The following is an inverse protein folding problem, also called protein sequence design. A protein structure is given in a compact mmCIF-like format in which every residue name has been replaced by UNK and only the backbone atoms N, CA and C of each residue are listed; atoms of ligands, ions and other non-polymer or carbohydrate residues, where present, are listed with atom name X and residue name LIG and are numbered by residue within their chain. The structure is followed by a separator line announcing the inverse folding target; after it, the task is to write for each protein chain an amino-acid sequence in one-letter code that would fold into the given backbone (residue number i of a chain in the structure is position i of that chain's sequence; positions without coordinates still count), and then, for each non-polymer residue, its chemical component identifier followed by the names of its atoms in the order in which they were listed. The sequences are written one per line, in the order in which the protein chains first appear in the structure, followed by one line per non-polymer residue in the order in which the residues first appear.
data_IF_114665457351
#
_entry.id   IF_114665457351
#
_cell.length_a   1.000
_cell.length_b   1.000
_cell.length_c   1.000
_cell.angle_alpha   90.00
_cell.angle_beta   90.00
_cell.angle_gamma   90.00
#
_symmetry.space_group_name_H-M   'P 1'
#
loop_
_entity.id
_entity.type
_entity.pdbx_description
1 polymer ?
#
# COMPACT_ATOMS: atom_id res chain seq x y z
N UNK A 1 -47.33 -51.81 23.86
CA UNK A 1 -47.67 -51.32 25.12
C UNK A 1 -47.24 -50.36 25.17
N UNK A 2 -48.27 -49.57 25.42
CA UNK A 2 -47.51 -48.20 26.88
C UNK A 2 -47.20 -47.01 26.13
N UNK A 3 -48.26 -45.79 25.31
CA UNK A 3 -47.97 -44.54 25.32
C UNK A 3 -47.86 -43.82 26.48
N UNK A 4 -47.12 -43.00 26.17
CA UNK A 4 -47.06 -41.66 27.36
C UNK A 4 -47.02 -40.25 27.06
N UNK A 5 -48.03 -39.66 27.00
CA UNK A 5 -48.36 -38.09 26.51
C UNK A 5 -48.05 -37.45 28.13
N UNK A 6 -47.35 -36.07 27.50
CA UNK A 6 -47.01 -35.13 28.69
C UNK A 6 -46.97 -34.01 27.84
N UNK A 7 -48.40 -33.38 28.59
CA UNK A 7 -48.98 -31.76 28.13
C UNK A 7 -48.05 -30.83 28.82
N UNK A 8 -48.52 -29.76 27.30
CA UNK A 8 -47.70 -28.52 26.86
C UNK A 8 -48.90 -27.80 28.22
N UNK A 9 -48.20 -26.63 28.96
CA UNK A 9 -48.42 -26.18 29.75
C UNK A 9 -48.24 -24.63 29.61
N UNK A 10 -49.03 -23.49 28.54
CA UNK A 10 -48.75 -22.15 28.46
C UNK A 10 -49.33 -21.11 29.72
N UNK A 11 -48.31 -20.39 30.14
CA UNK A 11 -48.69 -19.38 31.15
C UNK A 11 -48.76 -17.84 30.74
N UNK A 12 -50.10 -17.73 30.67
CA UNK A 12 -50.47 -16.39 29.49
C UNK A 12 -50.47 -15.76 30.75
N UNK A 13 -49.66 -14.21 30.97
CA UNK A 13 -50.30 -12.93 32.14
C UNK A 13 -50.64 -12.13 31.57
N UNK A 14 -51.86 -11.70 31.72
CA UNK A 14 -52.50 -10.64 31.08
C UNK A 14 -51.62 -9.29 32.99
N UNK A 15 -51.45 -8.27 32.65
CA UNK A 15 -51.29 -7.10 33.62
C UNK A 15 -52.48 -6.01 32.77
N UNK A 16 -53.31 -5.77 33.86
CA UNK A 16 -54.45 -4.64 33.69
C UNK A 16 -53.72 -3.28 33.94
N UNK A 17 -54.65 -2.32 33.21
CA UNK A 17 -54.76 -0.67 33.42
C UNK A 17 -54.69 -0.27 34.66
N UNK A 18 -53.97 0.66 35.05
CA UNK A 18 -54.57 1.21 36.47
C UNK A 18 -53.96 2.94 35.91
N UNK A 19 -55.09 3.54 35.64
CA UNK A 19 -54.69 5.20 35.53
C UNK A 19 -54.71 5.62 37.18
N UNK A 20 -54.16 6.63 37.04
CA UNK A 20 -54.02 7.14 38.36
C UNK A 20 -53.50 8.46 37.97
N UNK A 21 -53.97 9.60 37.83
CA UNK A 21 -54.20 11.09 37.57
C UNK A 21 -53.24 11.64 38.64
N UNK A 22 -52.14 12.45 38.25
CA UNK A 22 -51.68 13.10 39.54
C UNK A 22 -50.72 14.36 38.87
N UNK A 23 -51.83 15.29 38.66
CA UNK A 23 -51.33 17.07 38.55
C UNK A 23 -49.99 17.11 39.27
N UNK A 24 -48.98 17.74 38.37
CA UNK A 24 -47.73 18.18 38.94
C UNK A 24 -47.02 19.26 37.43
N UNK A 25 -47.59 20.59 38.21
CA UNK A 25 -47.27 21.77 38.19
C UNK A 25 -46.09 21.94 36.94
N UNK A 26 -45.81 22.98 35.75
CA UNK A 26 -45.65 23.30 34.88
C UNK A 26 -44.06 24.05 35.35
N UNK A 27 -43.03 23.43 35.46
CA UNK A 27 -41.51 24.54 35.59
C UNK A 27 -41.24 24.57 33.94
N UNK A 28 -41.45 25.20 33.20
CA UNK A 28 -40.54 25.79 32.04
C UNK A 28 -39.26 26.07 32.20
N UNK A 29 -38.54 24.91 32.07
CA UNK A 29 -37.18 25.20 32.00
C UNK A 29 -37.05 25.67 30.57
N UNK A 30 -36.94 26.74 29.95
CA UNK A 30 -36.23 27.03 28.15
C UNK A 30 -34.45 26.29 28.40
N UNK A 31 -34.77 25.25 27.79
CA UNK A 31 -33.23 24.65 27.56
C UNK A 31 -32.72 25.47 26.66
N UNK A 32 -31.42 26.52 27.00
CA UNK A 32 -30.97 26.88 25.54
C UNK A 32 -30.31 25.88 24.63
N UNK A 33 -30.33 25.62 23.91
CA UNK A 33 -29.82 24.87 22.46
C UNK A 33 -28.32 25.73 22.59
N UNK A 34 -27.30 25.16 22.97
CA UNK A 34 -26.70 25.52 22.37
C UNK A 34 -25.77 25.17 21.20
N UNK A 35 -26.50 26.27 19.74
CA UNK A 35 -25.73 25.88 18.90
C UNK A 35 -24.09 26.20 18.59
N UNK A 36 -23.15 24.68 18.49
CA UNK A 36 -22.67 24.22 17.69
C UNK A 36 -21.62 25.03 16.55
N UNK A 37 -21.57 25.85 16.95
CA UNK A 37 -20.60 26.48 15.79
C UNK A 37 -19.43 25.87 15.24
N UNK A 38 -20.14 25.22 13.95
CA UNK A 38 -18.77 24.12 13.66
C UNK A 38 -18.12 25.51 12.53
N UNK A 39 -16.80 25.74 13.34
CA UNK A 39 -16.04 26.42 12.95
C UNK A 39 -15.19 25.60 12.09
N UNK A 40 -15.52 25.80 10.98
CA UNK A 40 -14.83 25.53 9.82
C UNK A 40 -13.40 26.06 9.79
N UNK A 41 -12.20 25.24 10.05
CA UNK A 41 -11.34 25.81 10.22
C UNK A 41 -10.71 25.81 8.96
N UNK A 42 -10.66 27.22 8.06
CA UNK A 42 -9.97 27.56 6.88
C UNK A 42 -8.79 26.60 6.67
N UNK A 43 -8.83 25.82 5.92
CA UNK A 43 -7.56 24.74 5.63
C UNK A 43 -6.51 25.82 5.20
N UNK A 44 -5.43 26.19 5.89
CA UNK A 44 -4.30 26.61 5.40
C UNK A 44 -3.64 25.93 4.29
N UNK A 45 -3.42 26.58 2.86
CA UNK A 45 -3.35 25.82 1.94
C UNK A 45 -1.88 25.42 2.09
N UNK A 46 -1.38 24.58 2.14
CA UNK A 46 0.04 23.67 2.67
C UNK A 46 0.86 24.08 1.51
N UNK A 47 1.64 25.00 1.67
CA UNK A 47 2.53 25.26 0.19
C UNK A 47 3.70 24.00 0.55
N UNK A 48 3.66 23.68 -1.55
CA UNK A 48 4.53 22.73 -1.49
C UNK A 48 5.74 22.98 -0.82
N UNK A 49 6.36 21.89 -0.15
CA UNK A 49 7.82 22.23 0.51
C UNK A 49 9.13 23.18 -0.31
N UNK A 50 9.57 23.96 -0.41
CA UNK A 50 10.41 24.30 -1.41
C UNK A 50 11.84 23.40 -1.08
N UNK A 51 12.16 23.20 -2.30
CA UNK A 51 13.34 22.29 -2.60
C UNK A 51 14.45 23.15 -1.35
N UNK A 52 15.06 22.12 -0.63
CA UNK A 52 16.34 22.21 0.06
C UNK A 52 16.93 21.60 -0.69
N UNK A 53 17.78 22.41 -1.40
CA UNK A 53 19.55 21.93 -2.02
C UNK A 53 20.01 20.78 -1.60
N UNK A 54 19.32 19.65 -1.63
CA UNK A 54 20.02 18.34 -1.54
C UNK A 54 21.27 18.18 -2.28
N UNK A 55 22.67 17.98 -1.91
CA UNK A 55 23.48 17.51 -2.61
C UNK A 55 23.75 16.21 -3.60
N UNK A 56 23.14 15.66 -3.16
CA UNK A 56 22.41 14.31 -3.88
C UNK A 56 21.71 14.45 -4.63
N UNK A 57 20.84 15.40 -5.24
CA UNK A 57 19.93 16.14 -6.20
C UNK A 57 20.86 16.20 -7.09
N UNK A 58 22.16 17.07 -7.46
CA UNK A 58 23.02 17.32 -8.36
C UNK A 58 23.56 16.05 -9.28
N UNK A 59 23.59 14.44 -8.43
CA UNK A 59 23.99 13.38 -9.13
C UNK A 59 22.45 13.18 -9.98
N UNK A 60 21.34 13.38 -9.53
CA UNK A 60 20.43 13.30 -10.27
C UNK A 60 20.50 14.17 -11.78
N UNK A 61 21.11 15.26 -11.91
CA UNK A 61 20.73 16.23 -12.63
C UNK A 61 21.39 15.59 -13.99
N UNK A 62 22.31 14.93 -13.70
CA UNK A 62 23.17 14.41 -15.10
C UNK A 62 23.16 13.28 -15.44
N UNK A 63 22.36 12.30 -14.87
CA UNK A 63 21.80 11.05 -15.13
C UNK A 63 20.73 10.53 -15.79
N UNK A 64 21.02 9.87 -17.19
CA UNK A 64 20.32 9.89 -18.20
C UNK A 64 19.58 8.53 -17.89
N UNK A 65 19.15 7.86 -16.69
CA UNK A 65 18.51 6.89 -16.00
C UNK A 65 17.11 7.51 -15.96
N UNK A 66 16.02 6.61 -15.91
CA UNK A 66 14.69 6.97 -15.54
C UNK A 66 14.41 6.48 -14.21
N UNK A 67 13.65 7.48 -13.40
CA UNK A 67 13.81 7.70 -12.35
C UNK A 67 12.13 7.26 -11.72
N UNK A 68 12.04 6.93 -10.49
CA UNK A 68 10.95 6.52 -10.25
C UNK A 68 10.71 6.84 -8.65
N UNK A 69 9.53 6.41 -7.76
CA UNK A 69 9.35 6.96 -6.55
C UNK A 69 8.34 5.90 -5.93
N UNK A 70 8.85 5.90 -4.74
CA UNK A 70 7.54 4.63 -3.72
C UNK A 70 6.74 5.57 -2.58
N UNK A 71 5.78 5.32 -2.43
CA UNK A 71 5.00 5.99 -1.78
C UNK A 71 4.22 5.56 -1.45
N UNK A 72 3.55 5.44 0.19
CA UNK A 72 2.01 4.80 1.38
C UNK A 72 1.88 5.79 1.81
N UNK A 73 0.65 5.37 2.58
CA UNK A 73 0.12 6.86 3.84
C UNK A 73 1.17 7.41 4.55
N UNK A 74 2.17 6.59 4.50
CA UNK A 74 3.93 7.70 5.07
C UNK A 74 3.69 8.57 5.36
N UNK A 75 4.01 8.60 3.78
CA UNK A 75 4.38 10.35 3.17
C UNK A 75 3.27 11.48 2.87
N UNK A 76 2.29 11.23 3.55
CA UNK A 76 0.92 12.09 4.21
C UNK A 76 0.21 12.47 3.13
N UNK A 77 0.02 13.69 2.85
CA UNK A 77 -0.83 14.55 1.34
C UNK A 77 0.80 14.70 0.29
N UNK A 78 -0.12 14.03 -0.91
CA UNK A 78 1.20 14.32 -1.74
C UNK A 78 0.35 15.63 -2.94
N UNK A 79 1.21 16.48 -2.95
CA UNK A 79 0.58 17.16 -4.04
C UNK A 79 0.91 16.67 -5.46
N UNK A 80 0.46 16.03 -6.00
CA UNK A 80 0.44 15.33 -7.45
C UNK A 80 0.91 16.50 -8.83
N UNK A 81 0.37 17.18 -8.83
CA UNK A 81 0.35 18.37 -9.77
C UNK A 81 1.89 18.90 -10.02
N UNK A 82 2.19 18.87 -8.67
CA UNK A 82 4.05 19.25 -8.57
C UNK A 82 4.86 17.86 -8.76
N UNK A 83 4.41 16.83 -8.46
CA UNK A 83 5.10 15.98 -8.81
C UNK A 83 4.99 15.21 -10.34
N UNK A 84 4.20 15.65 -11.08
CA UNK A 84 4.05 15.37 -12.49
C UNK A 84 4.16 16.22 -13.30
N UNK A 85 4.60 17.81 -12.77
CA UNK A 85 5.44 18.50 -13.57
C UNK A 85 7.59 17.73 -13.48
N UNK A 86 7.53 17.06 -12.14
CA UNK A 86 9.10 16.82 -11.90
C UNK A 86 9.56 15.73 -13.18
N UNK A 87 9.76 16.15 -14.52
CA UNK A 87 9.83 15.30 -15.53
C UNK A 87 11.13 13.86 -16.07
N UNK A 88 11.62 13.94 -14.68
CA UNK A 88 12.52 13.19 -14.08
C UNK A 88 12.16 12.13 -13.42
N UNK A 89 10.96 12.05 -12.79
CA UNK A 89 9.72 11.21 -12.04
C UNK A 89 8.86 10.56 -13.45
N UNK A 90 8.89 9.34 -13.71
CA UNK A 90 8.18 8.93 -14.58
C UNK A 90 7.64 7.77 -13.91
N UNK A 91 7.89 6.84 -13.28
CA UNK A 91 6.55 6.19 -12.53
C UNK A 91 6.81 6.34 -11.44
N UNK A 92 5.57 5.72 -10.57
CA UNK A 92 5.31 5.37 -9.36
C UNK A 92 4.92 4.23 -8.38
N UNK A 93 5.07 3.63 -7.79
CA UNK A 93 4.57 2.55 -7.07
C UNK A 93 3.95 2.59 -5.58
N UNK A 94 2.61 2.84 -5.51
CA UNK A 94 2.02 2.96 -4.58
C UNK A 94 1.49 1.95 -3.70
N UNK A 95 1.62 1.92 -2.12
CA UNK A 95 1.14 0.56 -1.25
C UNK A 95 -0.13 0.88 -1.40
N UNK A 96 -0.60 -0.44 -1.76
CA UNK A 96 -1.94 -0.72 -1.85
C UNK A 96 -2.36 -1.47 -0.89
N UNK A 97 -1.75 -2.48 -0.24
CA UNK A 97 -2.11 -3.31 1.02
C UNK A 97 -1.17 -3.66 1.76
N UNK A 98 -0.91 -4.54 2.63
CA UNK A 98 -0.09 -5.37 3.29
C UNK A 98 -0.90 -6.39 4.14
N UNK A 99 -0.47 -7.34 4.16
CA UNK A 99 -0.82 -9.03 5.10
C UNK A 99 -2.14 -8.92 4.26
N UNK A 100 -3.21 -9.82 5.32
CA UNK A 100 -4.74 -10.17 4.61
C UNK A 100 -5.67 -9.22 5.02
N UNK A 101 -5.60 -7.96 5.63
CA UNK A 101 -6.62 -7.10 6.03
C UNK A 101 -6.16 -5.57 6.05
N UNK A 102 -5.01 -5.29 5.86
CA UNK A 102 -4.53 -3.54 5.74
C UNK A 102 -4.31 -2.92 4.35
N UNK A 103 -5.13 -2.31 4.12
CA UNK A 103 -4.97 -1.31 3.01
C UNK A 103 -4.87 0.46 3.01
N UNK A 104 -3.81 0.64 2.61
CA UNK A 104 -2.97 1.95 2.32
C UNK A 104 -4.70 2.92 2.23
N UNK A 105 -4.53 3.98 3.15
CA UNK A 105 -5.70 4.91 3.34
C UNK A 105 -5.36 5.68 2.11
N UNK A 106 -4.52 5.85 1.41
CA UNK A 106 -4.70 7.16 0.75
C UNK A 106 -4.23 6.59 -0.70
N UNK A 107 -4.13 5.22 -0.78
CA UNK A 107 -4.04 4.08 -2.09
C UNK A 107 -4.71 4.69 -3.51
N UNK A 108 -6.24 4.87 -3.00
CA UNK A 108 -7.33 5.23 -4.36
C UNK A 108 -7.43 6.51 -4.64
N UNK A 109 -6.89 7.28 -3.57
CA UNK A 109 -6.85 8.72 -3.72
C UNK A 109 -5.45 8.92 -4.81
N UNK A 110 -4.53 8.56 -4.10
CA UNK A 110 -3.18 8.49 -5.07
C UNK A 110 -2.74 7.86 -6.00
N UNK A 111 -3.53 6.99 -6.78
CA UNK A 111 -3.98 6.31 -7.94
C UNK A 111 -4.11 7.20 -9.11
N UNK A 112 -5.53 7.40 -8.44
CA UNK A 112 -6.44 8.39 -9.09
C UNK A 112 -5.08 9.69 -9.62
N UNK A 113 -5.13 10.41 -8.69
CA UNK A 113 -4.10 11.71 -9.25
C UNK A 113 -2.86 11.72 -9.39
N UNK A 114 -2.05 10.68 -8.99
CA UNK A 114 -0.65 10.33 -10.07
C UNK A 114 -1.57 9.62 -11.46
N UNK A 115 -2.00 9.39 -11.80
CA UNK A 115 -2.64 8.94 -13.35
C UNK A 115 -2.72 10.31 -13.93
N UNK A 116 -3.71 11.23 -13.22
CA UNK A 116 -4.05 12.84 -13.19
C UNK A 116 -3.18 13.41 -14.16
N UNK A 117 -2.03 13.34 -13.56
CA UNK A 117 -1.00 13.94 -13.63
C UNK A 117 0.28 13.51 -14.66
N UNK A 118 0.42 12.28 -15.16
CA UNK A 118 0.51 11.64 -15.92
C UNK A 118 2.18 10.68 -15.94
N UNK A 119 2.17 10.20 -14.40
CA UNK A 119 2.79 9.77 -14.45
C UNK A 119 2.39 7.50 -14.32
N UNK A 120 2.85 6.98 -14.82
CA UNK A 120 3.08 5.87 -14.70
C UNK A 120 2.80 4.99 -13.23
N UNK A 121 1.53 4.11 -12.90
CA UNK A 121 1.21 4.11 -11.86
C UNK A 121 1.56 2.21 -11.69
N UNK A 122 2.01 1.47 -10.88
CA UNK A 122 2.14 0.15 -10.16
C UNK A 122 1.82 0.43 -8.79
N UNK A 123 1.59 -0.40 -8.48
CA UNK A 123 0.71 -0.72 -7.28
C UNK A 123 1.54 -2.09 -6.14
N UNK A 124 2.03 -2.04 -5.15
CA UNK A 124 2.68 -3.10 -4.09
C UNK A 124 1.75 -3.48 -3.04
N UNK A 125 2.54 -5.02 -2.98
CA UNK A 125 1.55 -5.70 -1.73
C UNK A 125 3.37 -5.69 -0.66
N UNK A 126 2.76 -5.25 0.82
CA UNK A 126 3.40 -5.78 1.72
C UNK A 126 3.69 -7.45 2.40
N UNK A 127 4.22 -8.23 1.76
CA UNK A 127 3.87 -9.50 2.13
C UNK A 127 4.48 -9.52 3.65
N UNK A 128 3.31 -10.56 4.79
CA UNK A 128 3.28 -10.90 6.01
C UNK A 128 3.53 -12.45 5.58
N UNK A 129 4.89 -12.99 5.78
CA UNK A 129 4.77 -14.54 5.73
C UNK A 129 4.01 -15.32 6.78
N UNK A 130 3.41 -15.27 7.42
CA UNK A 130 2.76 -15.80 8.65
C UNK A 130 1.28 -15.78 8.38
N UNK A 131 0.76 -14.58 7.34
CA UNK A 131 -0.84 -14.39 6.95
C UNK A 131 -1.38 -15.54 6.18
N UNK A 132 -2.11 -16.06 5.92
CA UNK A 132 -3.11 -16.85 5.40
C UNK A 132 -2.25 -16.23 3.64
N UNK A 133 -2.12 -16.80 2.94
CA UNK A 133 -1.58 -16.88 1.62
C UNK A 133 -3.06 -16.05 0.65
N UNK A 134 -4.29 -16.35 0.53
CA UNK A 134 -5.52 -16.62 -0.03
C UNK A 134 -6.02 -15.10 0.14
N UNK A 135 -6.30 -15.05 1.65
CA UNK A 135 -6.34 -13.86 2.32
C UNK A 135 -5.38 -12.67 1.90
N UNK A 136 -4.22 -12.46 2.11
CA UNK A 136 -3.39 -11.63 1.07
C UNK A 136 -3.95 -10.79 -0.27
N UNK A 137 -3.90 -12.40 -1.07
CA UNK A 137 -4.21 -12.35 -2.11
C UNK A 137 -5.64 -11.19 -2.42
N UNK A 138 -6.49 -11.81 -2.03
CA UNK A 138 -7.74 -11.30 -2.06
C UNK A 138 -7.65 -9.58 -1.44
N UNK A 139 -7.02 -9.36 -0.75
CA UNK A 139 -6.78 -8.03 0.11
C UNK A 139 -6.46 -7.33 -1.14
N UNK A 140 -5.57 -7.86 -1.92
CA UNK A 140 -4.62 -7.19 -2.72
C UNK A 140 -5.27 -6.81 -4.31
N UNK A 141 -5.81 -7.83 -4.68
CA UNK A 141 -6.98 -7.83 -5.80
C UNK A 141 -7.91 -6.96 -5.45
N UNK A 142 -8.38 -6.74 -4.11
CA UNK A 142 -9.57 -5.95 -3.80
C UNK A 142 -9.20 -4.61 -4.07
N UNK A 143 -7.71 -4.03 -3.72
CA UNK A 143 -6.89 -2.61 -4.41
C UNK A 143 -6.48 -2.26 -5.72
N UNK A 144 -5.88 -3.57 -6.10
CA UNK A 144 -5.31 -3.37 -7.08
C UNK A 144 -5.28 -3.96 -8.33
N UNK A 145 -6.66 -3.21 -9.06
CA UNK A 145 -7.47 -3.27 -10.19
C UNK A 145 -6.51 -3.64 -11.83
N UNK A 146 -6.68 -4.36 -12.35
CA UNK A 146 -6.07 -4.43 -13.59
C UNK A 146 -6.22 -3.00 -14.41
N UNK A 147 -7.33 -2.72 -14.48
CA UNK A 147 -7.81 -1.55 -15.25
C UNK A 147 -7.33 0.09 -14.63
N UNK A 148 -6.45 -0.08 -13.88
CA UNK A 148 -5.88 0.59 -12.94
C UNK A 148 -4.03 0.53 -13.35
N UNK A 149 -4.28 0.00 -13.79
CA UNK A 149 -1.89 -0.51 -13.75
C UNK A 149 -1.58 0.00 -14.67
N UNK A 150 -0.60 0.66 -14.92
CA UNK A 150 0.43 1.08 -16.02
C UNK A 150 1.66 -0.37 -15.88
N UNK A 151 1.70 -0.50 -14.87
CA UNK A 151 2.82 -1.03 -14.31
C UNK A 151 2.24 -2.64 -13.59
N UNK A 152 3.37 -4.06 -13.67
CA UNK A 152 3.17 -4.60 -13.66
C UNK A 152 3.12 -5.00 -11.91
N UNK A 153 2.35 -5.73 -10.94
CA UNK A 153 2.23 -5.39 -9.42
C UNK A 153 3.63 -6.03 -9.24
N UNK A 154 3.76 -5.27 -7.86
CA UNK A 154 4.90 -5.49 -7.19
C UNK A 154 4.89 -6.26 -5.93
N UNK A 155 5.50 -7.29 -5.40
CA UNK A 155 5.71 -7.53 -4.01
C UNK A 155 6.51 -7.11 -3.26
N UNK A 156 6.69 -7.21 -2.46
CA UNK A 156 7.46 -6.23 -1.25
C UNK A 156 8.08 -7.68 -0.27
N UNK A 157 9.12 -7.74 -0.25
CA UNK A 157 9.59 -8.59 0.84
C UNK A 157 10.39 -8.60 1.42
N UNK A 158 10.60 -8.40 2.96
CA UNK A 158 11.28 -7.18 3.96
C UNK A 158 12.05 -8.97 4.79
N UNK A 159 11.05 -9.98 5.06
CA UNK A 159 11.08 -10.57 6.05
C UNK A 159 10.61 -11.74 6.14
N UNK A 160 11.18 -12.60 7.09
CA UNK A 160 11.03 -14.10 7.13
C UNK A 160 9.59 -14.01 7.66
N UNK A 161 9.75 -13.02 8.76
CA UNK A 161 8.28 -13.27 9.81
C UNK A 161 8.55 -14.29 10.76
N UNK A 162 9.71 -14.84 10.83
CA UNK A 162 10.20 -15.06 12.04
C UNK A 162 9.65 -17.07 12.07
N UNK A 163 9.41 -17.07 9.93
CA UNK A 163 9.76 -18.82 9.88
C UNK A 163 11.01 -19.39 9.82
N UNK A 164 11.12 -21.07 9.56
CA UNK A 164 12.00 -21.28 9.41
C UNK A 164 12.16 -20.96 7.81
N UNK A 165 13.72 -21.18 6.91
CA UNK A 165 13.82 -20.29 5.88
C UNK A 165 13.20 -21.26 4.78
N UNK A 166 12.76 -22.43 4.51
CA UNK A 166 12.53 -23.43 3.85
C UNK A 166 10.97 -23.09 4.31
N UNK A 167 10.23 -22.98 5.17
CA UNK A 167 9.01 -22.90 5.00
C UNK A 167 8.57 -20.81 4.49
N UNK A 168 9.43 -19.95 4.75
CA UNK A 168 9.07 -19.12 4.18
C UNK A 168 9.48 -18.99 2.69
N UNK A 169 10.19 -19.74 2.41
CA UNK A 169 10.47 -20.02 0.80
C UNK A 169 9.21 -20.60 0.36
N UNK A 170 8.95 -21.71 0.41
CA UNK A 170 7.71 -22.06 0.15
C UNK A 170 6.61 -21.34 0.14
N UNK A 171 6.04 -20.82 1.16
CA UNK A 171 5.13 -19.85 1.54
C UNK A 171 5.32 -18.47 0.46
N UNK A 172 6.50 -17.81 -0.09
CA UNK A 172 6.74 -17.17 -0.95
C UNK A 172 6.56 -17.76 -2.69
N UNK A 173 7.05 -18.65 -2.70
CA UNK A 173 7.04 -19.27 -3.82
C UNK A 173 5.51 -19.64 -4.08
N UNK A 174 4.74 -19.76 -3.23
CA UNK A 174 3.37 -20.52 -3.40
C UNK A 174 2.29 -19.15 -3.84
N UNK A 175 3.31 -17.58 -3.29
CA UNK A 175 2.87 -16.47 -3.49
C UNK A 175 2.76 -15.62 -4.30
N UNK A 176 4.17 -15.67 -5.09
CA UNK A 176 4.38 -15.25 -5.95
C UNK A 176 3.73 -15.96 -7.61
N UNK A 177 3.25 -17.37 -7.24
CA UNK A 177 2.48 -18.15 -7.96
C UNK A 177 1.04 -17.43 -8.34
N UNK A 178 0.63 -17.38 -7.03
CA UNK A 178 -0.80 -17.39 -6.71
C UNK A 178 -1.21 -15.43 -7.94
N UNK A 179 -0.11 -14.82 -7.41
CA UNK A 179 0.06 -13.27 -8.04
C UNK A 179 0.33 -13.08 -9.34
N UNK A 180 0.77 -14.63 -9.90
CA UNK A 180 0.90 -14.68 -11.65
C UNK A 180 -0.35 -15.23 -11.90
N UNK A 181 -0.75 -16.41 -11.22
CA UNK A 181 -1.83 -16.53 -11.92
C UNK A 181 -3.38 -15.34 -11.90
N UNK A 182 -3.13 -14.54 -10.72
CA UNK A 182 -4.41 -13.52 -10.86
C UNK A 182 -4.02 -12.79 -11.76
N UNK A 183 -2.88 -12.19 -12.10
CA UNK A 183 -2.42 -10.84 -12.92
C UNK A 183 -2.12 -11.29 -14.65
N UNK A 184 -2.11 -12.95 -14.98
CA UNK A 184 -1.29 -13.44 -15.95
C UNK A 184 -0.12 -12.86 -16.53
N UNK A 185 0.74 -12.02 -14.95
CA UNK A 185 2.36 -11.76 -15.51
C UNK A 185 2.79 -11.62 -13.93
N UNK A 186 3.93 -12.49 -14.11
CA UNK A 186 4.93 -12.26 -13.13
C UNK A 186 5.24 -11.08 -12.03
N UNK A 187 5.08 -10.86 -11.18
CA UNK A 187 5.38 -9.74 -10.31
C UNK A 187 6.58 -9.12 -10.54
N UNK A 188 6.76 -7.73 -10.18
CA UNK A 188 8.19 -7.40 -9.82
C UNK A 188 8.16 -7.94 -8.34
N UNK A 189 9.28 -8.30 -7.68
CA UNK A 189 9.78 -8.72 -6.40
C UNK A 189 10.81 -7.41 -5.68
N UNK A 190 10.85 -6.59 -5.09
CA UNK A 190 11.09 -6.25 -4.13
C UNK A 190 11.72 -6.37 -2.79
N UNK A 191 13.46 -7.06 -2.68
CA UNK A 191 13.93 -6.31 -1.20
C UNK A 191 14.67 -6.23 -1.35
N UNK A 192 15.22 -6.11 -0.09
CA UNK A 192 16.72 -5.65 0.04
C UNK A 192 17.71 -6.08 0.01
N UNK A 193 19.09 -5.66 -0.78
CA UNK A 193 20.22 -6.79 -1.00
C UNK A 193 20.52 -7.68 0.00
N UNK A 194 20.43 -7.42 1.62
CA UNK A 194 21.38 -8.40 2.05
C UNK A 194 20.67 -9.55 2.45
N UNK A 195 19.03 -8.73 2.41
CA UNK A 195 18.12 -10.05 2.34
C UNK A 195 17.61 -10.83 1.08
N UNK A 196 17.85 -10.42 -0.02
CA UNK A 196 18.19 -11.32 -0.80
C UNK A 196 19.41 -12.64 -0.85
N UNK A 197 20.72 -11.47 -1.00
CA UNK A 197 21.47 -12.66 -0.64
C UNK A 197 21.91 -14.03 0.46
N UNK A 198 20.66 -13.37 1.50
CA UNK A 198 20.79 -14.59 2.85
C UNK A 198 19.66 -15.50 2.51
N UNK A 199 18.77 -14.97 1.83
CA UNK A 199 17.33 -15.71 1.60
C UNK A 199 16.60 -16.17 0.29
N UNK A 200 17.45 -15.77 -0.73
CA UNK A 200 16.75 -15.47 -1.95
C UNK A 200 17.35 -15.74 -3.24
N UNK A 201 18.20 -16.36 -3.02
CA UNK A 201 19.50 -16.87 -4.51
C UNK A 201 18.93 -18.19 -4.64
N UNK A 202 18.61 -18.21 -6.29
CA UNK A 202 18.01 -19.12 -6.93
C UNK A 202 16.73 -19.44 -6.81
N UNK A 203 15.63 -18.87 -5.78
CA UNK A 203 14.68 -18.78 -6.18
C UNK A 203 13.90 -17.53 -6.62
N UNK A 204 14.48 -16.82 -7.34
CA UNK A 204 13.64 -15.47 -8.06
C UNK A 204 13.80 -15.81 -9.50
N UNK A 205 14.59 -16.60 -10.69
CA UNK A 205 15.27 -16.88 -11.50
C UNK A 205 14.77 -16.18 -12.67
N UNK A 206 12.93 -16.11 -12.53
CA UNK A 206 12.36 -15.50 -13.46
C UNK A 206 12.03 -14.34 -13.29
N UNK A 207 11.73 -13.74 -12.33
CA UNK A 207 11.32 -12.36 -11.72
C UNK A 207 12.37 -11.34 -11.67
N UNK A 208 11.24 -10.47 -12.40
CA UNK A 208 12.35 -8.80 -12.47
C UNK A 208 12.57 -8.72 -10.61
N UNK A 209 13.71 -7.84 -10.45
CA UNK A 209 13.92 -7.54 -9.29
C UNK A 209 13.94 -6.02 -9.20
N UNK A 210 13.87 -5.50 -8.09
CA UNK A 210 13.83 -3.90 -7.48
C UNK A 210 14.59 -4.45 -6.07
N UNK A 211 15.70 -3.69 -5.99
CA UNK A 211 16.73 -4.21 -4.84
C UNK A 211 16.98 -2.98 -4.19
N UNK A 212 16.93 -3.06 -3.11
CA UNK A 212 17.26 -1.49 -2.15
C UNK A 212 18.24 -1.70 -1.54
N UNK A 213 19.16 -0.76 -1.83
CA UNK A 213 20.85 -0.84 -1.26
C UNK A 213 21.20 1.09 -0.98
N UNK A 214 20.80 1.12 0.12
CA UNK A 214 21.41 2.78 0.01
C UNK A 214 22.81 3.31 0.38
N UNK A 215 23.02 3.23 -0.84
CA UNK A 215 24.91 3.57 -1.01
C UNK A 215 25.28 4.28 -2.59
N UNK A 216 26.15 4.88 -2.44
CA UNK A 216 26.67 5.80 -3.63
C UNK A 216 26.83 4.40 -4.51
N UNK A 217 27.31 3.09 -4.53
CA UNK A 217 27.67 2.30 -5.59
C UNK A 217 26.13 1.29 -5.66
N UNK A 218 26.28 0.90 -7.19
CA UNK A 218 25.18 0.05 -7.62
C UNK A 218 24.93 -1.09 -6.79
N UNK A 219 24.56 -1.91 -6.39
CA UNK A 219 24.19 -2.87 -5.70
C UNK A 219 24.99 -3.78 -6.81
N UNK A 220 25.40 -5.04 -6.20
CA UNK A 220 25.94 -6.47 -6.75
C UNK A 220 25.15 -7.50 -5.77
N UNK A 221 24.68 -8.55 -6.41
CA UNK A 221 23.79 -9.23 -5.70
C UNK A 221 25.10 -10.72 -5.94
N UNK A 222 25.18 -11.61 -4.51
CA UNK A 222 26.15 -12.32 -4.88
C UNK A 222 25.68 -13.63 -5.70
N UNK A 223 25.08 -13.83 -6.29
CA UNK A 223 24.76 -14.37 -7.53
C UNK A 223 24.99 -13.93 -8.88
N UNK A 224 25.47 -13.14 -8.98
CA UNK A 224 25.59 -12.38 -10.00
C UNK A 224 24.39 -12.12 -10.93
N UNK A 225 22.81 -11.89 -10.40
CA UNK A 225 21.81 -11.65 -11.42
C UNK A 225 21.61 -10.00 -11.71
N UNK A 226 21.09 -10.25 -12.61
CA UNK A 226 21.03 -8.78 -13.60
C UNK A 226 19.29 -8.11 -12.35
N UNK A 227 19.46 -6.79 -11.92
CA UNK A 227 19.01 -6.23 -11.52
C UNK A 227 18.07 -4.98 -12.20
N UNK A 228 16.83 -4.99 -12.29
CA UNK A 228 15.48 -4.52 -13.02
C UNK A 228 15.85 -2.92 -12.65
N UNK A 229 15.62 -2.55 -11.21
CA UNK A 229 15.37 -1.69 -10.36
C UNK A 229 16.03 -0.99 -9.11
N UNK A 230 16.55 -0.12 -9.34
CA UNK A 230 17.67 0.18 -7.74
C UNK A 230 17.09 1.15 -7.02
N UNK A 231 16.48 0.83 -5.64
CA UNK A 231 16.20 1.67 -4.85
C UNK A 231 17.34 2.10 -4.01
N UNK A 232 17.99 3.62 -4.34
CA UNK A 232 19.22 4.04 -3.86
C UNK A 232 18.99 5.10 -2.62
N UNK A 233 17.97 5.16 -2.55
CA UNK A 233 17.69 6.13 -1.25
C UNK A 233 16.29 5.67 -0.94
N UNK A 234 16.26 5.81 0.69
CA UNK A 234 14.99 6.29 1.76
C UNK A 234 14.73 7.17 2.60
N UNK A 235 15.80 7.95 1.47
CA UNK A 235 15.83 9.93 2.25
C UNK A 235 16.10 10.77 1.43
N UNK A 236 14.98 10.74 -0.19
CA UNK A 236 15.05 11.17 -1.20
C UNK A 236 14.27 12.34 -0.77
N UNK A 237 14.31 13.36 -1.44
CA UNK A 237 13.33 14.79 -1.52
C UNK A 237 13.02 15.01 -3.29
N UNK A 238 11.20 15.04 -3.15
CA UNK A 238 10.79 15.11 -4.20
C UNK A 238 10.03 17.01 -4.22
N UNK A 239 9.72 17.09 -4.88
CA UNK A 239 8.81 18.57 -4.82
C UNK A 239 7.25 17.89 -4.85
N UNK A 240 6.75 18.10 -4.34
CA UNK A 240 5.30 17.78 -3.93
C UNK A 240 4.85 17.02 -2.91
N UNK A 241 5.99 16.03 -2.11
CA UNK A 241 5.81 15.24 -1.15
C UNK A 241 6.84 16.01 0.04
N UNK A 242 5.78 15.77 1.44
CA UNK A 242 6.45 16.45 2.52
C UNK A 242 7.49 15.38 3.10
N UNK A 243 8.28 15.42 3.24
CA UNK A 243 9.49 14.79 4.21
C UNK A 243 10.02 13.44 3.05
N UNK A 244 10.39 12.83 3.59
CA UNK A 244 11.70 11.96 2.93
C UNK A 244 10.42 11.02 1.95
N UNK A 245 11.30 10.66 0.81
CA UNK A 245 10.83 9.38 -0.54
C UNK A 245 11.73 8.59 -0.98
N UNK A 246 11.08 7.40 -0.85
CA UNK A 246 11.78 6.55 -1.46
C UNK A 246 12.16 6.86 -3.03
N UNK A 247 13.59 6.84 -3.65
CA UNK A 247 13.70 6.92 -5.53
C UNK A 247 14.44 5.33 -5.67
N UNK A 248 14.37 5.34 -6.86
CA UNK A 248 14.76 4.42 -7.44
C UNK A 248 14.65 4.46 -8.92
N UNK A 249 15.45 3.57 -9.64
CA UNK A 249 15.68 4.14 -10.79
C UNK A 249 16.51 2.35 -11.68
N UNK A 250 16.19 3.09 -13.15
CA UNK A 250 16.84 1.80 -14.00
C UNK A 250 17.47 1.44 -13.78
N UNK A 251 18.18 -0.22 -13.65
CA UNK A 251 19.54 -0.64 -14.02
C UNK A 251 20.43 -1.37 -15.31
N UNK A 252 21.42 -0.89 -15.84
CA UNK A 252 21.71 -1.01 -17.16
C UNK A 252 20.63 -1.07 -18.14
N UNK A 253 20.02 -1.78 -19.17
CA UNK A 253 19.60 -1.66 -20.35
C UNK A 253 17.81 -1.72 -19.80
N UNK A 254 17.66 -1.99 -18.82
CA UNK A 254 16.06 -2.07 -18.29
C UNK A 254 15.52 -0.83 -18.40
N UNK A 255 13.94 -0.74 -18.89
CA UNK A 255 13.29 0.06 -18.93
C UNK A 255 12.04 0.11 -18.81
N UNK A 256 11.28 1.33 -18.44
CA UNK A 256 9.39 0.99 -18.25
C UNK A 256 8.92 -0.15 -19.39
N UNK A 257 9.49 -0.59 -20.37
CA UNK A 257 8.65 -1.31 -21.18
C UNK A 257 8.37 -2.47 -20.42
N UNK A 258 9.53 -3.30 -19.90
CA UNK A 258 9.51 -4.24 -19.37
C UNK A 258 8.62 -4.24 -17.92
N UNK A 259 8.33 -3.40 -17.54
CA UNK A 259 7.16 -3.21 -16.56
C UNK A 259 6.35 -3.13 -16.61
N UNK A 260 6.12 -3.08 -17.92
CA UNK A 260 4.37 -2.36 -18.58
C UNK A 260 3.25 -3.65 -18.10
N UNK A 261 1.97 -3.20 -17.35
CA UNK A 261 1.00 -4.29 -17.38
C UNK A 261 0.66 -4.19 -18.41
N UNK A 262 0.47 -5.91 -18.73
CA UNK A 262 -0.52 -5.88 -20.21
C UNK A 262 -2.31 -6.35 -19.75
N UNK A 263 -2.63 -6.05 -20.23
CA UNK A 263 -4.29 -5.55 -20.17
C UNK A 263 -4.64 -6.88 -21.16
#
# INVERSE_FOLDING_TARGET
MKRLIILTTILLVIFAVGNADAQRTKNKRKAKAKTHRVIKKKRIPVRPPTIHENPFLQCEDTCTHVHGIDLSHYQGEVFWETVGENKRTSYVYLKATEGGDRVDALYERNIDLAHRHGLKVGSYHFFRPKTELTRQLDNFKAQCLPGEQDLIPMLDVESTGGLPVAEFCDSLSKFLMMMENAYHQKPLVYTGRNFYNKYLIGMLDDYLLMIAMYTDEEPVLADDRDICLWQYTGKGYINGVVGYVDKSRFMGQHSLRELRFRH
#
